data_IF_753940652413
#
_entry.id   IF_753940652413
#
_cell.length_a   1.000
_cell.length_b   1.000
_cell.length_c   1.000
_cell.angle_alpha   90.00
_cell.angle_beta   90.00
_cell.angle_gamma   90.00
#
_symmetry.space_group_name_H-M   'P 1'
#
loop_
_entity.id
_entity.type
_entity.pdbx_description
1 polymer ?
#
# COMPACT_ATOMS: atom_id res chain seq x y z
N UNK A 1 24.45 0.49 7.72
CA UNK A 1 23.04 1.64 6.82
C UNK A 1 22.84 0.35 5.47
N UNK A 2 21.41 0.35 5.64
CA UNK A 2 20.97 -0.67 3.99
C UNK A 2 20.67 0.36 2.73
N UNK A 3 21.05 -0.28 1.83
CA UNK A 3 20.72 0.58 0.17
C UNK A 3 19.38 -0.26 -0.05
N UNK A 4 18.68 0.54 -0.78
CA UNK A 4 17.70 0.12 -1.40
C UNK A 4 16.84 0.59 -2.51
N UNK A 5 16.70 -0.06 -3.73
CA UNK A 5 16.23 0.35 -5.11
C UNK A 5 14.94 0.97 -5.01
N UNK A 6 14.63 2.11 -4.70
CA UNK A 6 13.75 3.03 -5.13
C UNK A 6 12.82 2.67 -6.93
N UNK A 7 11.66 2.59 -6.73
CA UNK A 7 10.63 2.71 -8.09
C UNK A 7 9.50 2.93 -8.26
N UNK A 8 8.93 3.63 -8.99
CA UNK A 8 8.07 4.15 -9.05
C UNK A 8 6.49 3.12 -9.45
N UNK A 9 5.57 3.57 -9.40
CA UNK A 9 4.35 2.98 -9.69
C UNK A 9 3.34 4.06 -9.56
N UNK A 10 1.97 3.71 -10.51
CA UNK A 10 0.85 4.72 -10.31
C UNK A 10 0.62 5.25 -9.04
N UNK A 11 0.57 4.19 -8.14
CA UNK A 11 -0.05 4.47 -7.17
C UNK A 11 1.19 5.08 -5.65
N UNK A 12 2.23 5.06 -6.45
CA UNK A 12 3.70 5.77 -5.27
C UNK A 12 4.86 5.32 -5.79
N UNK A 13 5.49 5.16 -4.63
CA UNK A 13 6.74 4.67 -4.76
C UNK A 13 7.23 3.59 -4.33
N UNK A 14 7.91 2.55 -4.27
CA UNK A 14 8.56 1.19 -3.58
C UNK A 14 9.91 0.42 -3.84
N UNK A 15 10.04 0.64 -2.06
CA UNK A 15 11.39 0.25 -1.95
C UNK A 15 12.10 -1.12 -1.63
N UNK A 16 13.24 -1.55 -2.49
CA UNK A 16 13.04 -3.32 -2.38
C UNK A 16 14.79 -3.04 -2.00
N UNK A 17 15.44 -4.19 -1.16
CA UNK A 17 16.86 -4.19 -0.47
C UNK A 17 17.72 -4.12 -1.96
N UNK A 18 18.33 -3.34 -1.86
CA UNK A 18 19.54 -3.53 -3.03
C UNK A 18 21.05 -3.84 -2.20
N UNK A 19 21.64 -4.99 -2.71
CA UNK A 19 23.06 -5.26 -2.61
C UNK A 19 24.25 -5.61 -3.93
N UNK A 20 24.74 -4.53 -3.55
CA UNK A 20 25.79 -4.47 -4.97
C UNK A 20 27.46 -5.63 -4.23
N UNK A 21 27.28 -5.56 -2.98
CA UNK A 21 28.34 -6.36 -2.46
C UNK A 21 28.00 -8.07 -1.82
N UNK A 22 28.51 -9.09 -1.39
CA UNK A 22 28.71 -10.53 -0.88
C UNK A 22 28.56 -10.27 0.74
N UNK A 23 29.05 -8.96 1.31
CA UNK A 23 28.36 -8.67 2.55
C UNK A 23 27.29 -8.02 2.89
N UNK A 24 27.18 -7.45 1.96
CA UNK A 24 25.72 -6.64 2.14
C UNK A 24 24.18 -7.76 2.64
N UNK A 25 25.04 -8.49 1.60
CA UNK A 25 23.60 -10.03 2.00
C UNK A 25 24.18 -10.70 3.48
N UNK A 26 25.05 -10.58 4.27
CA UNK A 26 25.02 -11.61 5.29
C UNK A 26 23.38 -11.75 6.23
N UNK A 27 23.39 -12.27 6.62
CA UNK A 27 21.96 -12.79 7.63
C UNK A 27 20.82 -11.97 6.19
N UNK A 28 20.17 -12.67 5.34
CA UNK A 28 19.54 -12.61 4.20
C UNK A 28 19.92 -14.20 3.88
N UNK A 29 18.35 -14.58 3.82
CA UNK A 29 18.32 -16.32 2.95
C UNK A 29 19.05 -16.18 1.40
N UNK A 30 19.70 -15.06 1.08
CA UNK A 30 20.84 -15.35 -0.34
C UNK A 30 22.10 -15.38 -0.10
N UNK A 31 22.35 -15.10 1.31
CA UNK A 31 23.87 -14.74 1.46
C UNK A 31 25.05 -16.26 1.22
N UNK A 32 24.19 -17.12 0.79
CA UNK A 32 24.91 -18.47 0.45
C UNK A 32 24.47 -18.53 -1.21
N UNK A 33 23.90 -18.43 -1.23
CA UNK A 33 22.79 -18.26 -2.79
C UNK A 33 23.13 -17.53 -4.12
N UNK A 34 23.85 -16.39 -3.82
CA UNK A 34 23.93 -14.99 -4.41
C UNK A 34 25.64 -15.30 -4.42
N UNK A 35 26.00 -15.21 -5.65
CA UNK A 35 27.40 -15.50 -6.34
C UNK A 35 28.05 -13.70 -6.89
N UNK A 36 29.02 -13.81 -6.79
CA UNK A 36 29.60 -12.00 -6.99
C UNK A 36 29.41 -11.89 -8.45
N UNK A 37 29.38 -12.54 -9.36
CA UNK A 37 28.98 -12.54 -11.07
C UNK A 37 27.30 -11.93 -10.85
N UNK A 38 26.61 -12.56 -10.15
CA UNK A 38 25.11 -11.97 -9.99
C UNK A 38 24.80 -10.41 -9.84
N UNK A 39 25.59 -9.91 -8.90
CA UNK A 39 25.72 -8.70 -8.79
C UNK A 39 25.86 -7.36 -9.44
N UNK A 40 25.34 -6.05 -9.54
CA UNK A 40 24.37 -6.17 -8.29
C UNK A 40 23.02 -6.43 -8.29
N UNK A 41 21.48 -6.95 -7.30
CA UNK A 41 20.73 -7.52 -6.88
C UNK A 41 19.71 -6.88 -6.34
N UNK A 42 18.35 -7.16 -6.02
CA UNK A 42 17.49 -6.60 -5.46
C UNK A 42 16.81 -7.79 -5.04
N UNK A 43 16.32 -7.34 -3.71
CA UNK A 43 15.66 -8.53 -2.98
C UNK A 43 14.36 -8.02 -2.98
N UNK A 44 13.12 -8.81 -3.67
CA UNK A 44 11.53 -8.52 -3.88
C UNK A 44 10.59 -8.42 -2.10
N UNK A 45 11.24 -8.61 -1.50
CA UNK A 45 10.76 -8.98 -0.12
C UNK A 45 9.77 -10.14 -0.16
N UNK A 46 9.50 -11.02 -1.21
CA UNK A 46 8.69 -11.74 -1.25
C UNK A 46 9.51 -12.99 -0.98
N UNK A 47 10.37 -13.62 -0.89
CA UNK A 47 11.39 -14.61 -0.81
C UNK A 47 12.30 -14.89 -2.13
N UNK A 48 12.13 -13.74 -3.27
CA UNK A 48 12.71 -13.76 -4.39
C UNK A 48 13.83 -12.55 -4.41
N UNK A 49 14.92 -12.85 -5.31
CA UNK A 49 15.70 -11.56 -5.95
C UNK A 49 15.82 -11.74 -7.46
N UNK A 50 16.29 -10.18 -7.78
CA UNK A 50 16.97 -10.36 -9.48
C UNK A 50 17.81 -9.43 -9.89
N UNK A 51 18.46 -9.37 -11.08
CA UNK A 51 19.54 -8.70 -11.30
C UNK A 51 19.19 -7.46 -11.45
N UNK A 52 19.80 -6.50 -10.77
CA UNK A 52 19.93 -5.17 -11.07
C UNK A 52 20.28 -4.62 -12.31
N UNK A 53 19.30 -3.88 -13.20
CA UNK A 53 20.22 -2.98 -14.28
C UNK A 53 19.70 -0.90 -14.28
N UNK A 54 20.29 -0.47 -14.18
CA UNK A 54 20.41 1.27 -14.09
C UNK A 54 19.33 1.91 -14.86
N UNK A 55 18.95 0.62 -16.17
CA UNK A 55 17.89 1.20 -17.23
C UNK A 55 16.58 0.53 -16.91
N UNK A 56 16.48 -0.37 -15.69
CA UNK A 56 15.74 -1.14 -14.95
C UNK A 56 14.01 -0.42 -14.96
N UNK A 57 12.82 -0.72 -16.19
CA UNK A 57 11.83 -0.35 -15.99
C UNK A 57 11.04 0.18 -14.42
N UNK A 58 10.82 1.44 -13.98
CA UNK A 58 10.17 2.53 -13.43
C UNK A 58 11.22 2.74 -12.42
N UNK A 59 12.32 2.14 -12.17
CA UNK A 59 13.42 2.56 -11.28
C UNK A 59 13.87 3.99 -11.57
N UNK A 60 14.03 4.37 -10.36
CA UNK A 60 14.75 6.07 -9.83
C UNK A 60 15.74 6.33 -9.24
N UNK A 61 15.86 5.73 -8.31
CA UNK A 61 17.92 5.69 -7.72
C UNK A 61 17.89 4.73 -6.90
N UNK A 62 18.93 4.84 -6.06
CA UNK A 62 19.29 4.00 -4.88
C UNK A 62 19.25 5.24 -3.60
N UNK A 63 19.17 4.78 -2.76
CA UNK A 63 19.20 5.87 -1.45
C UNK A 63 19.36 5.16 -0.18
N UNK A 64 20.05 5.30 0.86
CA UNK A 64 20.67 4.96 2.25
C UNK A 64 19.54 5.32 2.94
N UNK A 65 18.83 4.11 3.97
CA UNK A 65 18.39 4.67 5.03
C UNK A 65 18.46 3.17 6.20
N UNK A 66 18.43 3.63 7.47
CA UNK A 66 18.48 2.54 8.54
C UNK A 66 16.95 2.75 9.09
N UNK A 67 15.86 3.22 8.54
CA UNK A 67 14.34 3.11 9.36
C UNK A 67 13.94 1.98 8.50
N UNK A 68 12.97 1.33 9.10
CA UNK A 68 11.95 0.31 8.84
C UNK A 68 11.42 0.71 7.93
N UNK A 69 11.10 1.28 7.39
CA UNK A 69 10.54 2.26 5.95
C UNK A 69 11.47 3.45 5.78
N UNK A 70 12.03 2.72 4.41
CA UNK A 70 12.94 3.71 3.38
C UNK A 70 12.16 5.30 3.61
N UNK A 71 11.06 5.01 2.96
CA UNK A 71 10.22 6.42 2.27
C UNK A 71 9.49 6.44 3.36
N UNK A 72 8.84 7.75 3.27
CA UNK A 72 7.62 8.38 4.36
C UNK A 72 6.29 7.90 3.48
N UNK A 73 5.18 7.34 4.26
CA UNK A 73 3.96 7.12 3.99
C UNK A 73 3.29 7.44 2.57
N UNK A 74 3.30 9.18 2.78
CA UNK A 74 2.81 9.41 1.89
C UNK A 74 3.84 9.63 0.38
N UNK A 75 5.16 9.23 0.41
CA UNK A 75 6.06 8.79 -0.83
C UNK A 75 5.86 7.52 -1.56
N UNK A 76 5.42 6.65 -0.25
CA UNK A 76 5.04 5.08 -0.60
C UNK A 76 3.78 4.88 -1.05
N UNK A 77 2.85 5.72 -0.68
CA UNK A 77 1.31 5.81 -1.02
C UNK A 77 0.67 7.07 -1.36
N UNK A 78 0.43 7.24 -2.53
CA UNK A 78 0.04 8.85 -2.82
C UNK A 78 -1.12 9.03 -2.03
N UNK A 79 -1.09 10.36 -1.39
CA UNK A 79 -2.32 11.11 -0.65
C UNK A 79 -3.55 11.42 -1.64
N UNK A 80 -4.40 10.85 -1.29
CA UNK A 80 -5.41 12.14 -2.39
C UNK A 80 -5.24 12.30 -3.89
N UNK A 81 -4.71 11.13 -4.49
CA UNK A 81 -4.55 11.37 -5.84
C UNK A 81 -5.34 10.84 -7.12
N UNK A 82 -5.90 11.59 -7.50
CA UNK A 82 -7.07 11.92 -8.85
C UNK A 82 -7.32 10.76 -9.47
N UNK A 83 -6.66 9.89 -9.48
CA UNK A 83 -6.46 8.83 -10.23
C UNK A 83 -6.68 7.14 -8.94
N UNK A 84 -6.88 8.21 -7.64
CA UNK A 84 -7.55 7.22 -6.73
C UNK A 84 -8.51 5.75 -7.10
N UNK A 85 -7.84 4.80 -6.91
CA UNK A 85 -9.07 3.30 -7.51
C UNK A 85 -9.20 2.16 -6.19
N UNK A 86 -7.64 1.80 -5.53
CA UNK A 86 -7.47 0.71 -4.53
C UNK A 86 -6.90 1.68 -3.01
N UNK A 87 -7.11 1.14 -2.27
CA UNK A 87 -6.46 2.06 -1.07
C UNK A 87 -7.03 2.02 0.15
N UNK A 88 -6.82 2.83 0.78
CA UNK A 88 -7.46 3.35 2.45
C UNK A 88 -7.92 4.64 2.58
N UNK A 89 -9.22 4.66 3.06
CA UNK A 89 -9.76 5.98 2.97
C UNK A 89 -9.99 6.28 5.04
N UNK A 90 -9.10 7.74 5.35
CA UNK A 90 -9.70 8.15 6.94
C UNK A 90 -10.55 8.34 6.93
N UNK A 91 -11.53 8.04 8.21
CA UNK A 91 -12.28 9.17 8.64
C UNK A 91 -12.90 10.89 8.14
N UNK A 92 -11.58 11.25 7.92
CA UNK A 92 -11.86 12.34 7.12
C UNK A 92 -11.79 12.47 5.63
N UNK A 93 -11.64 11.56 4.84
CA UNK A 93 -12.18 11.53 3.56
C UNK A 93 -10.87 10.98 3.20
N UNK A 94 -9.35 11.43 3.87
CA UNK A 94 -8.08 11.49 3.39
C UNK A 94 -8.28 10.21 2.60
N UNK A 95 -7.68 9.52 1.02
CA UNK A 95 -7.10 8.91 0.13
C UNK A 95 -5.59 8.63 0.37
N UNK A 96 -5.39 7.20 0.93
CA UNK A 96 -3.84 6.60 0.36
C UNK A 96 -4.16 5.42 -0.63
N UNK A 97 -3.48 5.78 -1.80
CA UNK A 97 -3.62 5.00 -2.88
C UNK A 97 -2.73 3.88 -2.67
N UNK A 98 -3.60 2.38 -3.24
CA UNK A 98 -2.06 1.17 -2.91
C UNK A 98 -2.57 0.21 -4.41
N UNK A 99 -1.63 -0.23 -5.10
CA UNK A 99 -2.54 -1.35 -5.61
C UNK A 99 -2.83 -2.90 -4.17
N UNK A 100 -3.30 -3.73 -5.07
CA UNK A 100 -3.91 -5.07 -4.66
C UNK A 100 -2.29 -5.79 -4.00
N UNK A 101 -1.32 -5.81 -4.43
CA UNK A 101 0.20 -6.19 -3.85
C UNK A 101 0.08 -5.51 -2.06
N UNK A 102 0.16 -4.15 -2.77
CA UNK A 102 0.62 -3.82 -1.41
C UNK A 102 -0.16 -2.68 -0.81
N UNK A 103 -1.34 -3.33 -0.96
CA UNK A 103 -2.56 -3.64 0.21
C UNK A 103 -2.73 -3.63 1.69
N UNK A 104 -2.17 -4.91 2.12
CA UNK A 104 -1.25 -4.90 3.42
C UNK A 104 -0.26 -4.10 3.79
N UNK A 105 0.83 -3.93 3.33
CA UNK A 105 1.78 -2.93 3.33
C UNK A 105 1.20 -1.18 3.75
N UNK A 106 0.50 -0.88 2.57
CA UNK A 106 0.00 0.27 3.51
C UNK A 106 -0.49 0.15 4.71
N UNK A 107 -1.58 -0.76 5.05
CA UNK A 107 -2.43 -1.02 6.28
C UNK A 107 -1.37 -0.92 7.31
N UNK A 108 0.05 -1.73 6.86
CA UNK A 108 0.56 -1.64 8.10
C UNK A 108 0.99 -0.07 8.65
N UNK A 109 1.76 0.75 7.32
CA UNK A 109 2.59 1.93 7.62
C UNK A 109 1.17 3.22 8.32
N UNK A 110 -0.17 2.95 7.66
CA UNK A 110 -0.91 3.91 8.42
C UNK A 110 -1.13 3.12 9.56
N UNK A 111 -1.28 2.15 10.09
CA UNK A 111 -1.43 1.90 11.47
C UNK A 111 -0.33 2.05 12.57
N UNK A 112 0.97 2.32 12.03
CA UNK A 112 2.14 2.44 12.37
C UNK A 112 1.85 4.18 12.98
N UNK A 113 1.40 5.05 12.10
CA UNK A 113 1.26 6.44 12.02
C UNK A 113 -0.07 6.87 12.75
N UNK A 114 -0.65 6.19 12.40
CA UNK A 114 -1.98 6.87 13.19
C UNK A 114 -2.51 5.79 14.18
N UNK A 115 -2.34 4.85 14.42
CA UNK A 115 -2.98 4.10 15.96
C UNK A 115 -1.32 3.12 16.13
N UNK A 116 -0.50 3.93 17.35
CA UNK A 116 0.70 3.19 17.62
C UNK A 116 0.45 2.03 18.18
N UNK A 117 1.49 0.84 17.81
CA UNK A 117 0.94 0.16 18.61
C UNK A 117 0.01 -1.25 18.75
N UNK A 118 -0.51 -0.89 17.22
CA UNK A 118 -1.38 -1.94 16.82
C UNK A 118 -0.92 -3.15 16.31
N UNK A 119 -0.99 -3.66 17.02
CA UNK A 119 -1.13 -5.52 16.40
C UNK A 119 -1.60 -6.16 15.31
N UNK A 120 -2.62 -5.95 14.97
CA UNK A 120 -3.31 -6.03 13.50
C UNK A 120 -3.92 -4.80 12.95
N UNK A 121 -3.20 -4.76 12.06
CA UNK A 121 -3.23 -3.23 11.40
C UNK A 121 -4.26 -2.88 10.81
N UNK A 122 -5.02 -3.92 9.96
CA UNK A 122 -6.05 -3.51 9.46
C UNK A 122 -7.37 -3.61 10.35
N UNK A 123 -7.65 -4.41 11.17
CA UNK A 123 -9.02 -4.37 12.34
C UNK A 123 -8.49 -3.28 13.04
N UNK A 124 -7.35 -2.58 13.12
CA UNK A 124 -7.03 -1.72 14.41
C UNK A 124 -7.89 -0.19 13.45
N UNK A 125 -7.31 -0.13 11.98
CA UNK A 125 -7.89 0.75 11.17
C UNK A 125 -9.04 0.84 11.13
N UNK A 126 -9.56 -0.51 10.58
CA UNK A 126 -11.13 -0.57 11.13
C UNK A 126 -11.63 -0.13 12.21
N UNK A 127 -11.51 -0.33 13.31
CA UNK A 127 -11.87 0.16 14.56
C UNK A 127 -11.83 1.47 14.76
N UNK A 128 -10.63 2.23 13.71
CA UNK A 128 -10.38 3.64 14.03
C UNK A 128 -11.73 4.27 12.95
N UNK A 129 -12.09 3.65 12.34
CA UNK A 129 -13.48 3.76 10.91
C UNK A 129 -12.98 4.25 9.89
N UNK A 130 -11.52 3.89 9.40
CA UNK A 130 -11.25 3.75 8.19
C UNK A 130 -11.53 2.79 7.47
N UNK A 131 -11.64 3.37 6.05
CA UNK A 131 -12.51 1.85 5.07
C UNK A 131 -11.46 1.63 4.03
N UNK A 132 -11.90 0.51 3.72
CA UNK A 132 -10.89 -0.57 2.83
C UNK A 132 -12.04 0.08 1.42
N UNK A 133 -11.04 0.73 0.44
CA UNK A 133 -11.19 0.08 -1.14
C UNK A 133 -10.48 -1.22 -1.61
N UNK A 134 -10.91 -2.00 -2.38
CA UNK A 134 -10.29 -3.15 -2.76
C UNK A 134 -10.62 -3.55 -4.03
N UNK A 135 -10.41 -4.33 -4.47
CA UNK A 135 -10.83 -5.06 -5.79
C UNK A 135 -12.10 -5.78 -5.54
N UNK A 136 -12.79 -5.96 -6.02
CA UNK A 136 -14.08 -6.64 -6.10
C UNK A 136 -13.97 -8.39 -6.63
N UNK A 137 -12.85 -8.28 -6.89
CA UNK A 137 -12.30 -9.75 -7.41
C UNK A 137 -12.59 -11.15 -6.54
N UNK A 138 -13.67 -11.92 -6.36
CA UNK A 138 -14.15 -13.33 -6.04
C UNK A 138 -13.25 -14.56 -6.55
N UNK A 139 -12.35 -14.65 -7.31
CA UNK A 139 -11.90 -15.20 -8.25
C UNK A 139 -12.41 -16.49 -9.31
N UNK A 140 -13.41 -15.86 -9.28
CA UNK A 140 -14.30 -16.19 -10.32
C UNK A 140 -15.23 -15.59 -11.34
N UNK A 141 -15.12 -14.03 -10.89
CA UNK A 141 -15.43 -13.40 -12.46
C UNK A 141 -14.45 -12.76 -12.97
N UNK A 142 -15.11 -12.52 -14.40
CA UNK A 142 -13.90 -11.67 -15.32
C UNK A 142 -14.05 -10.61 -15.72
N UNK A 143 -15.16 -10.04 -15.38
CA UNK A 143 -15.06 -8.45 -14.78
C UNK A 143 -15.48 -8.36 -13.11
N UNK A 144 -14.23 -6.96 -12.59
CA UNK A 144 -14.29 -7.24 -11.11
C UNK A 144 -14.31 -5.38 -11.09
N UNK A 145 -15.47 -4.73 -10.27
CA UNK A 145 -14.96 -3.10 -9.93
C UNK A 145 -14.29 -3.02 -8.39
N UNK A 146 -14.42 -1.68 -8.21
CA UNK A 146 -14.13 -2.20 -6.87
C UNK A 146 -15.35 -2.16 -5.73
N UNK A 147 -15.07 -2.47 -4.89
CA UNK A 147 -15.99 -2.86 -3.18
C UNK A 147 -15.22 -1.98 -1.75
N UNK A 148 -16.08 -1.39 -1.42
CA UNK A 148 -15.61 -0.50 -0.38
C UNK A 148 -16.26 -0.96 0.88
N UNK A 149 -15.57 -1.74 2.15
CA UNK A 149 -15.38 -2.03 3.21
C UNK A 149 -15.22 -0.96 4.51
N UNK A 150 -16.56 -1.34 5.46
CA UNK A 150 -16.45 -0.55 6.89
C UNK A 150 -16.51 -1.79 7.19
N UNK A 151 -15.43 -2.16 8.55
CA UNK A 151 -15.84 -2.91 9.50
C UNK A 151 -16.72 -2.62 10.63
N UNK A 152 -16.95 -1.14 10.52
CA UNK A 152 -18.17 -1.44 11.59
C UNK A 152 -19.68 -1.24 11.27
N UNK A 153 -19.91 -1.42 9.62
CA UNK A 153 -20.59 -0.84 8.69
C UNK A 153 -21.22 0.65 9.03
N UNK A 154 -20.46 1.50 9.07
CA UNK A 154 -20.63 2.82 9.47
C UNK A 154 -19.66 3.67 8.45
N UNK A 155 -19.99 4.75 8.29
CA UNK A 155 -19.01 5.94 7.35
C UNK A 155 -19.10 6.93 8.09
N UNK A 156 -18.28 8.48 7.24
CA UNK A 156 -18.44 9.77 7.97
C UNK A 156 -19.06 9.91 6.83
N UNK A 157 -19.66 11.52 7.46
CA UNK A 157 -20.13 12.40 5.84
C UNK A 157 -19.36 12.69 4.35
N UNK A 158 -17.87 13.09 5.48
CA UNK A 158 -16.63 13.64 5.22
C UNK A 158 -16.37 12.10 4.08
N UNK A 159 -16.09 10.89 4.52
CA UNK A 159 -15.76 9.68 3.43
C UNK A 159 -17.09 9.44 2.57
N UNK A 160 -18.24 9.30 2.93
CA UNK A 160 -19.49 10.00 1.94
C UNK A 160 -19.46 11.00 0.65
N UNK A 161 -19.51 11.76 0.91
CA UNK A 161 -18.51 12.83 -0.08
C UNK A 161 -17.81 12.86 -0.88
N UNK A 162 -16.58 12.45 -0.32
CA UNK A 162 -15.18 11.50 -1.09
C UNK A 162 -15.33 10.47 -1.75
N UNK A 163 -16.18 9.70 -1.41
CA UNK A 163 -16.72 8.70 -2.60
C UNK A 163 -17.33 8.66 -3.45
N UNK A 164 -18.22 9.93 -3.66
CA UNK A 164 -18.98 10.55 -4.25
C UNK A 164 -17.70 10.85 -5.55
N UNK A 165 -16.73 11.61 -4.88
CA UNK A 165 -15.90 12.38 -5.86
C UNK A 165 -15.01 11.62 -6.59
N UNK A 166 -14.40 10.27 -5.99
CA UNK A 166 -13.72 9.44 -6.66
C UNK A 166 -14.54 8.24 -7.54
N UNK A 167 -15.82 8.05 -7.90
CA UNK A 167 -16.63 7.67 -8.74
C UNK A 167 -17.37 6.41 -8.29
N UNK A 168 -16.81 6.43 -6.96
CA UNK A 168 -17.47 4.73 -6.24
C UNK A 168 -19.00 5.07 -5.70
N UNK A 169 -19.84 6.40 -5.95
CA UNK A 169 -21.05 6.46 -5.00
C UNK A 169 -21.66 5.42 -5.85
N UNK A 170 -21.73 4.63 -6.77
CA UNK A 170 -22.83 4.28 -8.04
C UNK A 170 -22.64 2.84 -7.48
N UNK A 171 -21.82 2.10 -6.50
CA UNK A 171 -21.31 0.91 -6.16
C UNK A 171 -22.64 0.96 -5.22
N UNK A 172 -23.54 -0.35 -5.40
CA UNK A 172 -25.06 -0.93 -4.29
C UNK A 172 -24.11 -0.81 -3.20
N UNK A 173 -23.14 -1.15 -2.69
CA UNK A 173 -22.27 -1.22 -1.46
C UNK A 173 -22.60 0.07 -0.49
N UNK A 174 -21.37 1.17 -1.36
CA UNK A 174 -21.96 2.68 -0.97
C UNK A 174 -23.16 3.14 -0.84
N UNK A 175 -23.71 2.78 -1.76
CA UNK A 175 -25.64 3.85 -1.72
C UNK A 175 -25.94 3.40 -0.51
N UNK A 176 -26.17 1.99 0.03
CA UNK A 176 -26.43 1.52 1.38
C UNK A 176 -26.02 2.08 2.61
N UNK A 177 -24.37 1.56 2.59
CA UNK A 177 -23.84 2.62 4.31
C UNK A 177 -24.13 4.08 4.24
N UNK A 178 -23.89 4.59 2.99
CA UNK A 178 -24.77 6.33 2.62
C UNK A 178 -26.18 6.05 3.93
N UNK A 179 -27.22 5.28 3.21
CA UNK A 179 -28.53 5.44 3.40
C UNK A 179 -28.58 5.23 5.34
N UNK A 180 -27.52 3.78 5.43
CA UNK A 180 -27.69 3.69 6.76
C UNK A 180 -27.06 4.41 7.78
N UNK A 181 -26.40 5.51 7.59
CA UNK A 181 -25.94 6.35 8.05
C UNK A 181 -26.39 8.16 8.11
N UNK A 182 -27.03 8.56 7.21
CA UNK A 182 -27.11 9.33 7.00
C UNK A 182 -28.03 10.61 7.98
N UNK A 183 -28.87 9.77 8.89
CA UNK A 183 -29.67 9.82 9.65
C UNK A 183 -28.70 10.28 11.22
N UNK A 184 -27.64 9.86 11.17
CA UNK A 184 -26.59 9.87 12.49
C UNK A 184 -26.08 11.16 11.80
N UNK A 185 -25.50 11.48 10.64
CA UNK A 185 -24.36 12.36 10.70
C UNK A 185 -24.76 14.01 10.43
#
# INVERSE_FOLDING_TARGET
MKKYAVYRSPTGLYCNEYHDTLESLKGTLFEKVVKKEQLPVVLDGSGGYYSFKEDDYHFVKIIESDKKHPLPLEKMFFKNDDNFKLGWMSPQGDTYSCDYTNHNRCAIMLAEKFIPGAKFPERALGKAGWIKVIDSWDGTQRQHGQFVYSLSGKITKQQADKLFDVGLYFNEEVQRLIKDCENDW
#
